data_IF_408072457834
#
_entry.id   IF_408072457834
#
_cell.length_a   1.000
_cell.length_b   1.000
_cell.length_c   1.000
_cell.angle_alpha   90.00
_cell.angle_beta   90.00
_cell.angle_gamma   90.00
#
_symmetry.space_group_name_H-M   'P 1'
#
loop_
_entity.id
_entity.type
_entity.pdbx_description
1 polymer ?
#
# COMPACT_ATOMS: atom_id res chain seq x y z
N UNK A 1 -22.72 -2.47 46.01
CA UNK A 1 -21.79 -0.84 45.21
C UNK A 1 -21.42 -1.67 43.84
N UNK A 2 -22.24 -1.65 43.08
CA UNK A 2 -21.93 -0.54 41.78
C UNK A 2 -20.93 -1.16 41.07
N UNK A 3 -21.06 -1.15 39.87
CA UNK A 3 -19.75 -1.69 38.75
C UNK A 3 -20.71 -1.06 37.13
N UNK A 4 -20.93 -0.09 36.97
CA UNK A 4 -21.96 0.39 35.90
C UNK A 4 -20.90 1.48 35.21
N UNK A 5 -19.61 1.14 35.28
CA UNK A 5 -18.83 2.16 34.75
C UNK A 5 -18.21 1.69 33.25
N UNK A 6 -18.29 0.06 32.84
CA UNK A 6 -17.79 -0.41 31.96
C UNK A 6 -18.24 -0.75 30.49
N UNK A 7 -19.53 -0.66 30.72
CA UNK A 7 -20.42 -1.22 29.15
C UNK A 7 -20.52 0.39 28.44
N UNK A 8 -20.04 1.34 28.59
CA UNK A 8 -20.31 2.82 27.98
C UNK A 8 -19.22 2.85 26.98
N UNK A 9 -18.03 2.62 27.97
CA UNK A 9 -16.77 2.47 27.02
C UNK A 9 -16.56 1.64 26.49
N UNK A 10 -17.27 0.06 26.03
CA UNK A 10 -17.30 -0.35 24.97
C UNK A 10 -18.21 -0.41 23.76
N UNK A 11 -19.05 0.45 24.06
CA UNK A 11 -20.39 0.89 22.52
C UNK A 11 -19.49 1.96 22.51
N UNK A 12 -18.88 3.12 23.06
CA UNK A 12 -18.10 4.28 22.01
C UNK A 12 -17.05 3.54 21.68
N UNK A 13 -16.16 3.02 21.74
CA UNK A 13 -15.17 2.03 21.25
C UNK A 13 -15.09 1.45 20.18
N UNK A 14 -16.42 0.58 20.41
CA UNK A 14 -17.05 -0.36 19.16
C UNK A 14 -17.37 0.54 18.07
N UNK A 15 -18.17 1.73 18.46
CA UNK A 15 -18.33 2.61 17.51
C UNK A 15 -17.10 3.48 16.86
N UNK A 16 -16.41 4.29 17.52
CA UNK A 16 -15.58 4.35 16.78
C UNK A 16 -14.28 3.15 16.25
N UNK A 17 -14.31 1.92 16.36
CA UNK A 17 -13.80 0.96 15.19
C UNK A 17 -14.87 0.82 14.02
N UNK A 18 -15.90 0.64 14.21
CA UNK A 18 -17.23 0.04 13.38
C UNK A 18 -16.92 1.87 12.03
N UNK A 19 -16.68 3.18 12.54
CA UNK A 19 -16.41 4.22 11.84
C UNK A 19 -15.12 3.87 10.61
N UNK A 20 -14.36 3.48 12.00
CA UNK A 20 -12.70 3.34 10.65
C UNK A 20 -12.81 2.16 9.98
N UNK A 21 -13.35 1.39 10.45
CA UNK A 21 -13.55 0.21 9.23
C UNK A 21 -14.80 0.60 7.89
N UNK A 22 -15.73 1.31 8.48
CA UNK A 22 -16.27 2.34 7.14
C UNK A 22 -15.89 2.84 6.30
N UNK A 23 -14.87 3.50 6.99
CA UNK A 23 -14.25 4.88 6.34
C UNK A 23 -12.71 3.56 5.16
N UNK A 24 -12.53 2.63 5.46
CA UNK A 24 -11.53 1.53 5.03
C UNK A 24 -12.45 0.92 3.86
N UNK A 25 -13.52 0.64 4.26
CA UNK A 25 -14.48 -0.14 3.23
C UNK A 25 -14.65 0.38 1.78
N UNK A 26 -15.13 1.67 2.44
CA UNK A 26 -15.52 2.75 1.54
C UNK A 26 -13.94 2.88 0.47
N UNK A 27 -13.02 2.90 1.13
CA UNK A 27 -11.75 2.85 0.03
C UNK A 27 -10.83 2.12 -0.60
N UNK A 28 -11.52 0.58 -0.02
CA UNK A 28 -11.17 -0.76 -0.75
C UNK A 28 -12.45 -1.09 -1.80
N UNK A 29 -13.93 -0.02 -1.92
CA UNK A 29 -14.94 -0.50 -2.67
C UNK A 29 -15.53 -2.10 -2.06
N UNK A 30 -15.08 -2.23 -0.56
CA UNK A 30 -15.65 -3.56 0.00
C UNK A 30 -16.91 -3.01 0.32
N UNK A 31 -17.82 -3.75 0.89
CA UNK A 31 -19.17 -3.49 1.28
C UNK A 31 -19.02 -3.49 2.95
N UNK A 32 -18.19 -4.44 3.37
CA UNK A 32 -18.05 -4.80 4.95
C UNK A 32 -16.23 -5.18 4.63
N UNK A 33 -15.90 -4.52 5.53
CA UNK A 33 -14.51 -4.93 6.42
C UNK A 33 -14.83 -4.41 8.05
N UNK A 34 -14.04 -6.03 8.88
CA UNK A 34 -13.67 -5.33 10.20
C UNK A 34 -12.05 -4.95 10.51
N UNK A 35 -12.76 -4.16 11.46
CA UNK A 35 -11.10 -3.39 12.65
C UNK A 35 -10.42 -4.70 12.28
N UNK A 36 -10.30 -5.56 12.83
CA UNK A 36 -9.24 -6.00 12.57
C UNK A 36 -8.63 -6.41 10.95
N UNK A 37 -8.89 -6.02 10.27
CA UNK A 37 -8.75 -6.26 8.80
C UNK A 37 -8.08 -4.97 8.37
N UNK A 38 -8.11 -3.88 8.94
CA UNK A 38 -7.61 -2.38 8.73
C UNK A 38 -6.39 -2.34 8.95
N UNK A 39 -5.72 -3.05 9.45
CA UNK A 39 -4.36 -2.52 10.50
C UNK A 39 -3.48 -1.86 9.31
N UNK A 40 -3.14 -2.09 8.01
CA UNK A 40 -2.35 -1.39 7.34
C UNK A 40 -3.09 0.70 6.97
N UNK A 41 -4.58 0.39 7.09
CA UNK A 41 -4.86 1.55 6.74
C UNK A 41 -5.18 2.44 8.24
N UNK A 42 -5.38 1.87 9.05
CA UNK A 42 -4.84 2.73 10.60
C UNK A 42 -3.58 3.41 10.74
N UNK A 43 -2.57 2.25 10.23
CA UNK A 43 -1.22 2.97 10.32
C UNK A 43 -0.62 3.76 9.21
N UNK A 44 -1.03 3.75 7.90
CA UNK A 44 -0.64 4.61 6.85
C UNK A 44 -1.94 6.38 7.61
N UNK A 45 -2.87 6.05 7.93
CA UNK A 45 -3.50 7.48 8.72
C UNK A 45 -3.37 8.37 9.34
N UNK A 46 -2.28 7.59 10.17
CA UNK A 46 -1.26 8.56 11.50
C UNK A 46 -0.09 8.61 10.87
N UNK A 47 0.31 8.61 9.05
CA UNK A 47 1.27 9.12 8.45
C UNK A 47 1.15 10.42 8.07
N UNK A 48 1.84 11.71 8.45
CA UNK A 48 2.05 13.17 8.21
C UNK A 48 1.92 13.46 6.62
N UNK A 49 1.09 14.20 6.24
CA UNK A 49 1.68 14.51 4.36
C UNK A 49 2.97 14.98 4.15
N UNK A 50 3.35 15.55 4.78
CA UNK A 50 4.85 15.62 5.09
C UNK A 50 6.18 14.68 4.89
N UNK A 51 5.77 13.66 5.76
CA UNK A 51 6.09 12.35 5.62
C UNK A 51 5.64 11.31 4.70
N UNK A 52 4.42 11.29 4.26
CA UNK A 52 4.28 10.57 3.05
C UNK A 52 5.18 11.13 1.93
N UNK A 53 5.23 12.38 1.33
CA UNK A 53 6.25 13.01 0.72
C UNK A 53 7.14 12.64 0.65
N UNK A 54 7.91 13.08 2.10
CA UNK A 54 9.44 12.83 1.92
C UNK A 54 9.58 11.38 1.59
N UNK A 55 9.09 10.39 2.21
CA UNK A 55 9.12 8.76 1.87
C UNK A 55 9.02 8.24 0.52
N UNK A 56 8.09 8.99 0.20
CA UNK A 56 7.40 8.83 -1.61
C UNK A 56 8.70 9.19 -2.59
N UNK A 57 9.70 10.31 -2.34
CA UNK A 57 10.41 11.03 -2.78
C UNK A 57 11.75 10.23 -2.68
N UNK A 58 12.03 9.77 -1.50
CA UNK A 58 12.62 8.89 -1.32
C UNK A 58 13.13 7.34 -1.99
N UNK A 59 11.92 6.58 -1.83
CA UNK A 59 11.77 5.45 -3.19
C UNK A 59 11.14 5.69 -3.86
N UNK A 60 11.04 6.36 -5.08
CA UNK A 60 10.82 6.70 -5.92
C UNK A 60 11.82 7.89 -6.86
N UNK A 61 13.02 8.11 -5.88
CA UNK A 61 14.17 8.74 -6.10
C UNK A 61 14.93 8.61 -7.84
N UNK A 62 14.81 9.92 -8.43
CA UNK A 62 15.27 9.78 -9.90
C UNK A 62 14.65 8.98 -10.90
N UNK A 63 13.25 9.39 -10.43
CA UNK A 63 12.22 8.64 -11.28
C UNK A 63 11.49 9.73 -11.40
N UNK A 64 11.00 10.46 -13.14
CA UNK A 64 10.71 10.99 -13.37
C UNK A 64 9.50 11.47 -13.08
N UNK A 65 8.71 11.88 -12.83
CA UNK A 65 6.86 12.14 -12.48
C UNK A 65 6.03 12.17 -13.54
N UNK A 66 6.25 12.28 -14.70
CA UNK A 66 6.16 11.59 -16.33
C UNK A 66 5.75 10.11 -15.96
N UNK A 67 6.97 9.63 -15.39
CA UNK A 67 6.74 8.17 -15.38
C UNK A 67 6.50 7.15 -14.41
N UNK A 68 5.77 8.11 -13.34
CA UNK A 68 5.99 7.72 -11.47
C UNK A 68 4.59 6.48 -11.96
N UNK A 69 3.10 7.21 -12.86
CA UNK A 69 2.14 6.54 -13.03
C UNK A 69 2.05 5.02 -13.32
N UNK A 70 3.12 4.79 -14.72
CA UNK A 70 3.93 3.82 -14.74
C UNK A 70 4.72 2.34 -14.09
N UNK A 71 5.18 3.30 -13.37
CA UNK A 71 5.75 2.25 -12.30
C UNK A 71 5.22 1.95 -11.16
N UNK A 72 4.09 2.97 -10.56
CA UNK A 72 2.79 2.43 -9.77
C UNK A 72 2.25 1.25 -10.11
N UNK A 73 1.30 1.14 -11.48
CA UNK A 73 0.94 0.69 -12.29
C UNK A 73 1.72 -1.01 -11.98
N UNK A 74 3.04 -1.08 -12.49
CA UNK A 74 3.84 -1.99 -12.55
C UNK A 74 3.83 -2.90 -11.15
N UNK A 75 4.76 -1.94 -10.09
CA UNK A 75 4.42 -2.46 -9.14
C UNK A 75 3.88 -3.09 -8.45
N UNK A 76 2.04 -2.22 -8.44
CA UNK A 76 0.58 -2.82 -8.13
C UNK A 76 0.37 -3.98 -8.47
N UNK A 77 0.56 -4.60 -9.71
CA UNK A 77 0.41 -5.76 -10.54
C UNK A 77 1.65 -6.72 -10.19
N UNK A 78 2.61 -6.45 -10.47
CA UNK A 78 4.21 -6.90 -9.54
C UNK A 78 3.69 -7.79 -8.44
N UNK A 79 3.31 -7.24 -7.17
CA UNK A 79 3.08 -7.64 -5.71
C UNK A 79 1.35 -8.00 -5.70
N UNK A 80 0.35 -7.56 -6.24
CA UNK A 80 -0.32 -8.20 -6.66
C UNK A 80 -0.28 -9.93 -6.83
N UNK A 81 0.85 -10.55 -7.15
CA UNK A 81 0.66 -11.63 -7.97
C UNK A 81 2.22 -12.18 -6.83
N UNK A 82 2.22 -11.64 -5.60
CA UNK A 82 3.32 -11.89 -4.64
C UNK A 82 4.62 -12.15 -5.10
N UNK A 83 4.81 -10.79 -6.00
CA UNK A 83 6.21 -10.61 -6.80
C UNK A 83 6.33 -12.29 -7.67
N UNK A 84 5.31 -12.92 -7.93
CA UNK A 84 5.83 -13.87 -9.19
C UNK A 84 5.75 -13.67 -10.53
N UNK A 85 6.69 -13.24 -10.90
CA UNK A 85 7.53 -12.61 -12.05
C UNK A 85 7.05 -13.19 -13.57
N UNK A 86 6.10 -14.58 -13.39
CA UNK A 86 5.36 -14.79 -14.76
C UNK A 86 4.10 -14.45 -14.81
N UNK A 87 3.58 -14.58 -13.48
CA UNK A 87 1.73 -14.40 -13.41
C UNK A 87 1.95 -12.64 -13.93
N UNK A 88 2.94 -11.93 -13.07
CA UNK A 88 2.60 -10.12 -12.96
C UNK A 88 2.81 -10.01 -14.61
N UNK A 89 3.70 -10.92 -15.42
CA UNK A 89 4.20 -10.56 -17.05
C UNK A 89 2.79 -10.61 -17.46
N UNK A 90 2.15 -11.98 -17.35
CA UNK A 90 1.04 -12.04 -17.95
C UNK A 90 -0.08 -11.26 -17.85
N UNK A 91 -0.13 -11.10 -16.31
CA UNK A 91 -1.13 -10.08 -16.69
C UNK A 91 -1.10 -8.58 -16.86
N UNK A 92 0.31 -7.98 -16.82
CA UNK A 92 0.79 -6.71 -17.80
C UNK A 92 1.09 -7.21 -19.13
N UNK A 93 0.60 -8.61 -19.64
CA UNK A 93 0.83 -8.60 -21.10
C UNK A 93 2.32 -7.99 -21.63
N UNK A 94 3.01 -8.46 -20.49
CA UNK A 94 4.30 -8.66 -21.56
C UNK A 94 4.99 -9.85 -21.15
N UNK A 95 6.17 -10.29 -21.86
CA UNK A 95 7.20 -11.27 -21.60
C UNK A 95 7.64 -10.87 -20.16
N UNK A 96 8.09 -12.03 -19.58
CA UNK A 96 8.98 -12.24 -18.19
C UNK A 96 9.89 -11.71 -18.13
N UNK A 97 11.00 -11.28 -19.32
CA UNK A 97 11.95 -11.02 -19.29
C UNK A 97 11.98 -9.61 -19.33
N UNK A 98 10.71 -9.04 -20.09
CA UNK A 98 10.44 -7.85 -20.28
C UNK A 98 10.41 -7.10 -18.81
N UNK A 99 9.55 -7.64 -17.90
CA UNK A 99 9.27 -7.50 -16.84
C UNK A 99 10.42 -7.43 -15.70
N UNK A 100 11.51 -8.16 -16.03
CA UNK A 100 12.51 -8.44 -15.20
C UNK A 100 13.05 -7.32 -15.04
N UNK A 101 13.04 -7.11 -16.50
CA UNK A 101 14.51 -5.93 -17.25
C UNK A 101 13.80 -4.27 -16.47
N UNK A 102 12.31 -4.40 -16.71
CA UNK A 102 11.54 -2.86 -16.31
C UNK A 102 12.03 -3.02 -14.73
N UNK A 103 12.17 -4.26 -14.01
CA UNK A 103 12.44 -4.03 -12.87
C UNK A 103 13.87 -3.91 -12.28
N UNK A 104 14.71 -4.38 -13.00
CA UNK A 104 16.32 -4.15 -13.19
C UNK A 104 16.82 -2.71 -13.36
N UNK A 105 15.47 -2.14 -13.97
CA UNK A 105 15.90 -0.43 -14.18
C UNK A 105 15.25 0.24 -13.04
N UNK A 106 14.55 0.04 -12.59
CA UNK A 106 13.55 0.69 -11.48
C UNK A 106 14.94 0.79 -10.20
N UNK A 107 15.24 -0.79 -9.94
CA UNK A 107 16.26 -0.79 -8.99
C UNK A 107 17.53 0.31 -9.54
N UNK A 108 18.35 0.55 -10.58
CA UNK A 108 19.00 1.03 -11.24
C UNK A 108 18.83 2.36 -11.17
N UNK A 109 17.67 3.18 -11.30
CA UNK A 109 17.19 4.62 -11.09
C UNK A 109 17.21 4.90 -9.75
N UNK A 110 16.67 4.38 -8.89
CA UNK A 110 15.98 4.53 -7.61
C UNK A 110 17.75 4.08 -5.94
N UNK A 111 17.93 2.63 -6.91
CA UNK A 111 19.10 2.41 -5.97
C UNK A 111 18.36 0.93 -4.88
N UNK A 112 17.14 1.09 -5.17
CA UNK A 112 16.49 0.46 -4.46
C UNK A 112 15.51 -1.22 -5.53
N UNK A 113 15.94 -2.36 -4.81
CA UNK A 113 15.64 -3.30 -5.55
C UNK A 113 14.45 -4.14 -4.98
N UNK A 114 13.31 -3.80 -6.44
CA UNK A 114 11.58 -4.25 -6.11
C UNK A 114 11.45 -5.74 -6.18
N UNK A 115 12.72 -6.61 -6.15
CA UNK A 115 12.34 -7.86 -6.27
C UNK A 115 13.05 -8.62 -4.46
N UNK A 116 13.50 -7.88 -3.61
CA UNK A 116 14.42 -8.00 -2.34
C UNK A 116 12.86 -7.87 -1.06
N UNK A 117 13.14 -8.67 -0.16
CA UNK A 117 11.93 -8.12 1.02
C UNK A 117 12.00 -7.21 1.17
N UNK A 118 13.16 -6.44 1.36
CA UNK A 118 13.66 -5.13 2.32
C UNK A 118 13.08 -3.76 1.57
N UNK A 119 13.37 -4.04 0.22
CA UNK A 119 13.19 -2.86 -0.35
C UNK A 119 11.96 -3.03 -1.13
N UNK A 120 11.20 -4.50 -1.18
CA UNK A 120 10.18 -4.49 -1.95
C UNK A 120 9.25 -3.92 -1.12
N UNK A 121 9.08 -4.32 0.43
CA UNK A 121 8.04 -3.68 1.04
C UNK A 121 8.23 -1.94 1.31
N UNK A 122 8.84 -1.36 0.86
CA UNK A 122 8.90 -0.07 0.59
C UNK A 122 8.42 0.28 0.23
N UNK A 123 8.46 -0.32 -1.67
CA UNK A 123 7.58 0.15 -2.96
C UNK A 123 6.18 -0.82 -2.78
N UNK A 124 5.83 -1.42 -1.95
CA UNK A 124 4.72 -1.79 -1.70
C UNK A 124 3.74 -0.62 -0.83
N UNK A 125 4.43 -0.11 0.11
CA UNK A 125 3.97 0.99 1.26
C UNK A 125 3.81 2.04 0.29
N UNK A 126 4.98 2.37 -0.18
CA UNK A 126 4.21 3.72 -1.69
C UNK A 126 3.31 3.52 -2.61
N UNK A 127 3.66 2.38 -2.62
CA UNK A 127 2.06 1.99 -3.90
C UNK A 127 0.78 2.36 -2.94
N UNK A 128 0.43 1.46 -2.28
CA UNK A 128 -0.29 1.84 -0.98
C UNK A 128 -0.84 3.64 -0.73
N UNK A 129 0.18 4.22 -0.30
CA UNK A 129 0.13 5.75 -0.15
C UNK A 129 -0.31 6.18 -1.44
N UNK A 130 0.05 6.20 -2.75
CA UNK A 130 -0.04 6.16 -4.30
C UNK A 130 -1.58 5.81 -4.80
N UNK A 131 -1.96 5.10 -4.51
CA UNK A 131 -3.59 4.22 -4.94
C UNK A 131 -4.81 4.67 -4.13
N UNK A 132 -4.21 5.67 -3.11
CA UNK A 132 -5.08 6.02 -1.98
C UNK A 132 -4.93 7.61 -2.56
N UNK A 133 -6.64 8.04 -2.60
CA UNK A 133 -7.21 9.61 -3.22
C UNK A 133 -6.57 10.69 -1.60
#
# INVERSE_FOLDING_TARGET
MSGVADETHDVSHGFAQAEKALQAAGRRGEPVLWYGEIALELVLGEVTPEARQAFLARVFRGVPETALPRWVEVLRVYYAHDGALQQAADALFMHKNTLGGRLDRLQAVTGLNPRSRADGMLFQLAVEFLSRP
#
